data_IF_776717525771
#
_entry.id   IF_776717525771
#
_cell.length_a   1.000
_cell.length_b   1.000
_cell.length_c   1.000
_cell.angle_alpha   90.00
_cell.angle_beta   90.00
_cell.angle_gamma   90.00
#
_symmetry.space_group_name_H-M   'P 1'
#
loop_
_entity.id
_entity.type
_entity.pdbx_description
1 polymer ?
#
# COMPACT_ATOMS: atom_id res chain seq x y z
N UNK A 1 -16.66 -22.85 -7.01
CA UNK A 1 -15.39 -21.70 -7.86
C UNK A 1 -14.70 -21.71 -6.79
N UNK A 2 -13.56 -21.57 -7.03
CA UNK A 2 -12.75 -21.06 -5.87
C UNK A 2 -12.75 -19.28 -5.40
N UNK A 3 -13.18 -18.69 -4.69
CA UNK A 3 -13.32 -17.11 -4.27
C UNK A 3 -11.88 -16.59 -4.59
N UNK A 4 -12.04 -15.61 -5.86
CA UNK A 4 -10.95 -14.96 -6.00
C UNK A 4 -10.54 -13.85 -5.78
N UNK A 5 -9.39 -14.33 -4.49
CA UNK A 5 -9.53 -13.11 -3.86
C UNK A 5 -8.23 -11.86 -3.92
N UNK A 6 -8.85 -10.87 -2.95
CA UNK A 6 -7.43 -9.87 -3.11
C UNK A 6 -6.05 -9.92 -3.54
N UNK A 7 -5.54 -9.41 -3.82
CA UNK A 7 -4.36 -9.21 -4.03
C UNK A 7 -3.48 -8.05 -3.30
N UNK A 8 -2.88 -7.71 -2.26
CA UNK A 8 -2.01 -6.56 -2.14
C UNK A 8 -0.76 -6.34 -2.15
N UNK A 9 -0.87 -5.29 -2.85
CA UNK A 9 0.72 -4.83 -3.18
C UNK A 9 1.27 -3.19 -2.42
N UNK A 10 1.85 -3.68 -1.97
CA UNK A 10 2.75 -2.59 -0.64
C UNK A 10 4.06 -1.96 -1.08
N UNK A 11 3.93 -0.69 -2.18
CA UNK A 11 5.07 -0.37 -2.81
C UNK A 11 5.98 0.35 -1.05
N UNK A 12 7.20 -0.22 -1.09
CA UNK A 12 8.19 0.26 -0.19
C UNK A 12 9.53 0.89 -0.46
N UNK A 13 9.80 0.92 -1.80
CA UNK A 13 10.95 1.18 -2.70
C UNK A 13 10.99 2.87 -2.52
N UNK A 14 10.30 3.82 -2.08
CA UNK A 14 10.93 4.89 -2.01
C UNK A 14 12.08 5.78 -1.22
N UNK A 15 12.46 6.67 -1.91
CA UNK A 15 13.55 7.12 -1.10
C UNK A 15 13.43 8.03 0.18
N UNK A 16 12.62 8.12 0.26
CA UNK A 16 11.94 8.63 2.06
C UNK A 16 12.72 10.28 1.62
N UNK A 17 12.92 10.70 1.13
CA UNK A 17 13.64 11.93 0.71
C UNK A 17 13.29 13.07 1.90
N UNK A 18 12.58 13.74 2.26
CA UNK A 18 12.02 14.76 2.88
C UNK A 18 12.69 14.39 4.62
N UNK A 19 12.48 13.29 4.66
CA UNK A 19 13.41 12.39 6.15
C UNK A 19 14.44 12.68 5.99
N UNK A 20 15.28 12.23 4.71
CA UNK A 20 16.44 12.51 4.97
C UNK A 20 17.05 13.77 4.97
N UNK A 21 16.67 14.40 4.50
CA UNK A 21 16.82 15.98 4.81
C UNK A 21 16.58 16.35 6.55
N UNK A 22 15.98 16.12 6.91
CA UNK A 22 16.02 16.41 8.26
C UNK A 22 16.16 15.55 9.40
N UNK A 23 17.55 14.13 8.87
CA UNK A 23 18.82 13.47 9.71
C UNK A 23 18.05 12.50 9.55
N UNK A 24 16.85 11.57 9.22
CA UNK A 24 16.29 10.52 9.76
C UNK A 24 16.40 9.30 8.41
N UNK A 25 18.09 8.80 8.66
CA UNK A 25 18.45 8.26 7.09
C UNK A 25 17.88 6.31 7.11
N UNK A 26 16.82 6.20 7.91
CA UNK A 26 16.03 4.90 8.07
C UNK A 26 15.31 4.96 6.78
N UNK A 27 14.58 3.65 5.95
CA UNK A 27 13.31 4.08 5.60
C UNK A 27 11.77 4.14 6.34
N UNK A 28 11.33 4.73 6.06
CA UNK A 28 9.84 5.33 6.40
C UNK A 28 9.30 3.88 7.06
N UNK A 29 9.43 3.14 7.01
CA UNK A 29 8.59 1.52 7.32
C UNK A 29 9.42 1.06 8.56
N UNK A 30 10.28 1.41 8.77
CA UNK A 30 11.28 1.35 9.86
C UNK A 30 11.45 2.48 11.21
N UNK A 31 10.15 3.04 10.78
CA UNK A 31 10.09 4.18 12.53
C UNK A 31 9.16 4.32 12.73
N UNK A 32 9.39 3.91 14.20
CA UNK A 32 8.10 3.71 15.44
C UNK A 32 7.93 5.04 15.93
N UNK A 33 6.53 4.43 15.85
CA UNK A 33 5.08 5.74 16.77
C UNK A 33 4.91 4.80 17.68
N UNK A 34 5.02 5.41 18.68
CA UNK A 34 4.25 4.58 20.27
C UNK A 34 4.56 2.94 20.03
N UNK A 35 5.92 2.34 20.08
CA UNK A 35 6.52 1.36 20.37
C UNK A 35 6.29 0.36 19.14
N UNK A 36 5.75 0.94 18.06
CA UNK A 36 5.38 -0.11 16.47
C UNK A 36 5.62 1.05 15.83
N UNK A 37 6.63 0.07 14.48
CA UNK A 37 6.88 0.69 13.26
C UNK A 37 5.80 0.65 12.30
N UNK A 38 5.90 2.13 11.66
CA UNK A 38 4.69 2.36 10.48
C UNK A 38 4.55 1.25 9.57
N UNK A 39 5.09 0.47 9.40
CA UNK A 39 4.64 -1.23 8.92
C UNK A 39 3.92 -1.95 9.27
N UNK A 40 3.94 -1.93 10.91
CA UNK A 40 2.75 -2.47 11.44
C UNK A 40 1.21 -1.97 12.14
N UNK A 41 1.38 -0.10 11.68
CA UNK A 41 0.20 0.71 11.83
C UNK A 41 -0.16 0.41 10.54
N UNK A 42 0.25 0.30 9.19
CA UNK A 42 0.11 0.44 7.97
C UNK A 42 -0.94 -0.59 7.52
N UNK A 43 -0.51 -1.89 7.99
CA UNK A 43 -0.99 -3.20 7.58
C UNK A 43 -2.12 -3.41 8.77
N UNK A 44 -2.37 -3.27 9.52
CA UNK A 44 -3.50 -3.20 9.86
C UNK A 44 -4.49 -2.08 10.30
N UNK A 45 -4.21 -1.16 9.13
CA UNK A 45 -5.11 -0.37 8.13
C UNK A 45 -6.59 -1.37 7.34
N UNK A 46 -6.11 -2.54 6.73
CA UNK A 46 -5.97 -2.95 6.44
C UNK A 46 -6.86 -4.74 6.11
N UNK A 47 -7.83 -4.95 5.38
CA UNK A 47 -8.98 -6.21 5.83
C UNK A 47 -7.85 -7.29 5.05
N UNK A 48 -6.82 -7.61 5.72
CA UNK A 48 -5.65 -8.64 5.28
C UNK A 48 -6.62 -10.27 5.08
N UNK A 49 -7.90 -10.34 6.29
CA UNK A 49 -8.36 -11.51 6.42
C UNK A 49 -8.50 -12.30 5.10
N UNK A 50 -9.14 -11.12 4.36
CA UNK A 50 -9.65 -11.65 2.83
C UNK A 50 -8.31 -11.52 1.91
N UNK A 51 -7.20 -11.68 2.23
CA UNK A 51 -6.47 -11.13 1.28
C UNK A 51 -6.09 -12.75 0.79
N UNK A 52 -6.04 -13.19 -0.57
CA UNK A 52 -4.99 -13.81 -0.96
C UNK A 52 -3.74 -14.44 -1.09
N UNK A 53 -3.23 -13.18 -1.28
CA UNK A 53 -1.69 -12.81 -1.13
C UNK A 53 -1.42 -11.27 -0.78
N UNK A 54 0.17 -10.69 0.18
CA UNK A 54 0.35 -9.69 -0.15
C UNK A 54 1.57 -9.48 -0.46
N UNK A 55 2.04 -8.62 -1.25
CA UNK A 55 3.51 -8.37 -1.84
C UNK A 55 4.18 -7.00 -1.90
N UNK A 56 5.14 -7.48 -1.03
CA UNK A 56 6.15 -6.38 -0.57
C UNK A 56 7.21 -6.00 -1.83
N UNK A 57 6.93 -4.33 -1.82
CA UNK A 57 8.20 -4.09 -3.19
C UNK A 57 9.17 -3.28 -2.14
N UNK A 58 10.12 -3.74 -2.60
CA UNK A 58 11.70 -3.22 -1.84
C UNK A 58 12.61 -2.71 -2.62
N UNK A 59 13.64 -1.67 -2.03
CA UNK A 59 14.87 -1.53 -2.59
C UNK A 59 15.79 -2.93 -2.24
N UNK A 60 17.12 -3.29 -3.05
CA UNK A 60 18.10 -3.89 -2.96
C UNK A 60 19.00 -3.45 -1.68
N UNK A 61 19.12 -1.80 -2.05
CA UNK A 61 19.72 -1.21 -1.17
C UNK A 61 19.04 -1.20 0.49
N UNK A 62 17.64 -1.45 0.93
CA UNK A 62 17.63 -1.80 2.06
C UNK A 62 17.29 -2.77 2.63
N UNK A 63 17.57 -3.76 2.15
CA UNK A 63 17.75 -5.30 2.15
C UNK A 63 19.14 -5.60 3.04
N UNK A 64 20.12 -4.86 1.92
CA UNK A 64 21.14 -5.10 2.54
C UNK A 64 22.13 -4.28 3.76
N UNK A 65 21.35 -3.13 3.99
CA UNK A 65 21.43 -2.05 5.24
C UNK A 65 20.30 -2.64 6.50
N UNK A 66 19.22 -3.17 5.98
CA UNK A 66 18.27 -3.45 7.42
C UNK A 66 17.70 -5.04 6.99
N UNK A 67 18.14 -5.50 7.00
CA UNK A 67 17.50 -6.75 6.61
C UNK A 67 15.78 -6.80 6.63
N UNK A 68 15.85 -6.03 5.56
CA UNK A 68 14.47 -5.98 5.87
C UNK A 68 13.08 -7.22 5.09
N UNK A 69 13.70 -8.52 4.74
CA UNK A 69 13.12 -9.57 4.31
C UNK A 69 13.07 -10.46 5.62
N UNK A 70 14.04 -10.51 6.62
CA UNK A 70 13.61 -11.12 8.09
C UNK A 70 12.54 -10.25 9.14
N UNK A 71 13.02 -8.80 8.91
CA UNK A 71 12.01 -7.86 9.45
C UNK A 71 10.47 -7.82 8.93
N UNK A 72 10.24 -8.36 7.98
CA UNK A 72 9.17 -8.50 6.82
C UNK A 72 9.08 -9.73 7.87
N UNK A 73 9.39 -10.59 7.74
CA UNK A 73 8.98 -12.35 7.86
C UNK A 73 8.76 -12.49 9.62
N UNK A 74 9.55 -11.54 10.61
CA UNK A 74 9.12 -11.20 11.81
C UNK A 74 7.62 -11.26 12.03
N UNK A 75 6.92 -10.13 11.45
CA UNK A 75 6.01 -9.22 11.54
C UNK A 75 4.68 -10.15 10.94
N UNK A 76 5.37 -11.02 9.72
CA UNK A 76 4.06 -11.36 9.43
C UNK A 76 3.82 -13.15 9.92
N UNK A 77 4.82 -13.42 10.42
CA UNK A 77 4.82 -14.93 10.99
C UNK A 77 4.29 -14.73 12.39
N UNK A 78 4.34 -13.40 12.90
CA UNK A 78 3.65 -12.89 14.71
C UNK A 78 2.27 -12.75 14.19
N UNK A 79 1.98 -11.89 13.38
CA UNK A 79 0.66 -11.37 13.18
C UNK A 79 -0.43 -11.85 12.22
N UNK A 80 -0.03 -12.62 11.18
CA UNK A 80 -0.16 -12.78 9.90
C UNK A 80 -0.19 -14.08 9.65
N UNK A 81 0.20 -15.26 10.51
CA UNK A 81 0.97 -16.60 9.96
C UNK A 81 -0.05 -17.50 9.10
N UNK A 82 -1.25 -16.91 8.40
CA UNK A 82 -2.17 -17.84 7.41
C UNK A 82 -1.76 -17.24 6.21
N UNK A 83 -1.24 -15.67 6.37
CA UNK A 83 -1.17 -15.03 4.96
C UNK A 83 0.07 -15.41 3.98
N UNK A 84 -0.30 -15.24 2.57
CA UNK A 84 0.51 -15.78 1.67
C UNK A 84 1.21 -14.51 1.46
N UNK A 85 2.62 -14.19 1.46
CA UNK A 85 3.32 -13.05 1.44
C UNK A 85 4.85 -13.33 0.09
N UNK A 86 5.20 -12.18 -0.53
CA UNK A 86 5.90 -12.28 -1.37
C UNK A 86 6.64 -11.15 -1.44
N UNK A 87 8.02 -10.81 -1.57
CA UNK A 87 9.30 -9.85 -1.35
C UNK A 87 9.69 -9.47 -2.43
N UNK A 88 9.54 -8.59 -3.60
CA UNK A 88 10.11 -8.24 -4.69
C UNK A 88 11.05 -6.89 -4.72
N UNK A 89 12.56 -7.53 -4.93
CA UNK A 89 13.28 -6.41 -4.50
C UNK A 89 13.72 -5.67 -5.92
N UNK A 90 14.10 -4.35 -6.00
CA UNK A 90 14.55 -3.84 -6.85
C UNK A 90 15.59 -2.80 -6.80
N UNK A 91 16.31 -2.96 -7.80
CA UNK A 91 17.65 -2.76 -7.88
C UNK A 91 18.11 -1.20 -7.56
N UNK A 92 17.56 -0.22 -7.92
CA UNK A 92 17.05 1.27 -8.25
C UNK A 92 15.25 1.41 -8.38
N UNK A 93 15.52 2.89 -7.08
CA UNK A 93 14.38 3.89 -7.10
C UNK A 93 13.45 3.46 -8.71
N UNK A 94 12.32 3.57 -8.98
CA UNK A 94 11.26 3.81 -9.81
C UNK A 94 10.44 5.58 -9.74
N UNK A 95 10.21 5.88 -11.35
CA UNK A 95 10.01 7.20 -11.42
C UNK A 95 8.44 7.74 -10.25
N UNK A 96 8.18 6.58 -9.76
CA UNK A 96 6.72 6.61 -8.47
C UNK A 96 5.92 5.24 -8.85
N UNK A 97 4.89 5.54 -8.09
CA UNK A 97 4.10 4.08 -7.43
C UNK A 97 3.26 2.88 -8.64
N UNK A 98 3.48 3.27 -9.56
CA UNK A 98 2.47 2.75 -10.66
C UNK A 98 4.03 2.31 -11.08
N UNK A 99 4.88 2.37 -11.33
CA UNK A 99 6.26 1.78 -12.10
C UNK A 99 6.45 0.74 -11.20
N UNK A 100 6.46 1.39 -9.50
CA UNK A 100 6.83 -0.06 -8.83
C UNK A 100 6.23 -1.36 -8.66
N UNK A 101 4.69 -0.53 -8.78
CA UNK A 101 3.45 -2.13 -8.79
C UNK A 101 3.89 -2.68 -10.18
N UNK A 102 4.07 -1.82 -11.23
CA UNK A 102 4.24 -2.95 -12.45
C UNK A 102 5.41 -3.71 -12.28
N UNK A 103 6.27 -3.78 -11.54
CA UNK A 103 7.36 -4.60 -11.05
C UNK A 103 7.10 -6.02 -10.78
N UNK A 104 5.64 -5.79 -10.25
CA UNK A 104 4.58 -7.48 -10.08
C UNK A 104 3.94 -7.92 -10.61
N UNK A 105 4.18 -7.52 -11.77
CA UNK A 105 2.92 -7.40 -13.16
C UNK A 105 2.98 -9.57 -13.37
N UNK A 106 4.08 -9.82 -13.60
CA UNK A 106 4.09 -11.47 -13.43
C UNK A 106 3.26 -11.93 -12.11
N UNK A 107 2.61 -11.32 -10.46
CA UNK A 107 2.08 -11.85 -10.29
C UNK A 107 0.84 -11.15 -9.51
N UNK A 108 0.58 -10.32 -10.21
CA UNK A 108 -0.40 -9.47 -10.52
C UNK A 108 -1.24 -9.53 -11.82
N UNK A 109 -1.15 -10.06 -12.87
CA UNK A 109 -2.00 -10.55 -14.08
C UNK A 109 -2.67 -11.16 -14.11
N UNK A 110 -3.79 -11.16 -13.55
CA UNK A 110 -4.87 -12.17 -13.18
C UNK A 110 -5.89 -11.45 -13.02
N UNK A 111 -7.21 -12.16 -13.12
CA UNK A 111 -8.68 -11.32 -12.58
C UNK A 111 -8.70 -10.68 -10.80
N UNK A 112 -7.77 -11.00 -10.10
CA UNK A 112 -8.10 -11.04 -8.47
C UNK A 112 -8.16 -9.24 -8.70
N UNK A 113 -9.21 -8.71 -7.76
CA UNK A 113 -8.73 -7.66 -7.47
C UNK A 113 -7.49 -7.13 -6.89
N UNK A 114 -6.87 -6.00 -7.47
CA UNK A 114 -5.74 -5.45 -7.13
C UNK A 114 -5.69 -4.06 -6.15
N UNK A 115 -5.07 -4.11 -5.25
CA UNK A 115 -5.40 -3.44 -4.20
C UNK A 115 -4.18 -2.40 -3.63
N UNK A 116 -3.54 -1.32 -3.86
CA UNK A 116 -2.39 -0.59 -3.79
C UNK A 116 -2.48 -0.01 -2.40
N UNK A 117 -1.45 -0.19 -1.41
CA UNK A 117 -1.64 0.56 -0.14
C UNK A 117 -0.07 1.34 0.06
N UNK A 118 -0.08 2.49 0.63
CA UNK A 118 0.88 3.13 1.14
C UNK A 118 1.47 2.48 2.27
N UNK A 119 2.63 2.13 2.48
CA UNK A 119 3.14 1.54 3.82
C UNK A 119 3.29 2.68 5.25
N UNK A 120 3.28 4.33 4.70
CA UNK A 120 3.12 5.27 5.53
C UNK A 120 1.76 5.96 5.93
N UNK A 121 0.94 5.32 5.68
CA UNK A 121 -0.63 5.64 5.71
C UNK A 121 -1.16 4.94 6.92
N UNK A 122 -2.05 5.29 7.82
CA UNK A 122 -2.83 4.36 8.87
C UNK A 122 -4.25 5.17 8.94
N UNK A 123 -5.20 4.43 8.96
CA UNK A 123 -6.62 4.44 8.73
C UNK A 123 -8.04 3.30 9.30
N UNK A 124 -8.47 4.29 9.77
CA UNK A 124 -9.65 3.29 10.42
C UNK A 124 -11.03 3.01 9.17
N UNK A 125 -11.75 1.88 8.71
CA UNK A 125 -12.61 1.80 8.07
C UNK A 125 -13.46 0.54 8.12
N UNK A 126 -14.92 1.15 8.62
CA UNK A 126 -15.39 0.12 8.88
C UNK A 126 -16.31 -0.39 7.40
N UNK A 127 -16.15 -0.03 6.15
CA UNK A 127 -16.13 -0.10 5.17
C UNK A 127 -15.87 -0.08 3.98
N UNK A 128 -13.72 -0.64 4.11
CA UNK A 128 -13.27 -1.25 3.37
C UNK A 128 -13.33 -2.64 2.80
N UNK A 129 -13.93 -3.17 4.21
CA UNK A 129 -13.65 -5.03 3.88
C UNK A 129 -14.71 -5.14 2.72
N UNK A 130 -16.03 -4.68 2.98
CA UNK A 130 -16.79 -5.29 2.27
C UNK A 130 -17.17 -4.46 1.40
N UNK A 131 -16.65 -3.22 0.81
CA UNK A 131 -16.34 -2.77 -0.51
C UNK A 131 -15.32 -3.68 -1.36
N UNK A 132 -14.28 -4.50 -0.86
CA UNK A 132 -13.37 -5.01 -1.65
C UNK A 132 -13.80 -6.40 -1.99
N UNK A 133 -14.71 -7.33 -1.23
CA UNK A 133 -15.72 -7.94 -1.80
C UNK A 133 -16.93 -8.05 -2.92
N UNK A 134 -17.41 -6.85 -2.90
CA UNK A 134 -18.34 -6.66 -3.87
C UNK A 134 -18.09 -5.97 -4.94
N UNK A 135 -16.62 -4.88 -4.72
CA UNK A 135 -16.37 -4.41 -6.19
C UNK A 135 -16.59 -4.88 -7.58
N UNK A 136 -15.82 -6.54 -7.48
CA UNK A 136 -15.97 -6.97 -8.45
C UNK A 136 -17.36 -7.29 -9.40
N UNK A 137 -18.39 -7.30 -8.87
CA UNK A 137 -19.76 -7.21 -8.43
C UNK A 137 -20.60 -5.97 -9.03
N UNK A 138 -19.99 -4.88 -8.92
CA UNK A 138 -19.83 -3.40 -9.69
C UNK A 138 -19.83 -3.30 -11.33
N UNK A 139 -20.19 -2.22 -12.05
CA UNK A 139 -19.72 -1.53 -12.90
C UNK A 139 -18.90 -0.50 -12.47
N UNK A 140 -17.92 -0.59 -11.56
CA UNK A 140 -16.64 0.65 -11.26
C UNK A 140 -14.87 -0.30 -11.69
N UNK A 141 -15.00 0.71 -11.85
CA UNK A 141 -13.37 -0.10 -12.71
C UNK A 141 -12.27 0.22 -11.36
N UNK A 142 -12.91 0.92 -10.42
CA UNK A 142 -11.92 0.85 -9.10
C UNK A 142 -12.64 2.05 -8.20
N UNK A 143 -12.00 2.09 -6.85
CA UNK A 143 -12.30 2.72 -5.93
C UNK A 143 -10.61 3.36 -5.37
N UNK A 144 -11.05 4.49 -4.52
CA UNK A 144 -9.96 5.34 -4.09
C UNK A 144 -10.05 5.51 -2.59
N UNK A 145 -9.65 5.81 -1.77
CA UNK A 145 -9.46 5.72 -0.45
C UNK A 145 -9.09 7.29 -0.12
N UNK A 146 -10.00 7.51 0.16
CA UNK A 146 -10.02 9.56 0.55
C UNK A 146 -10.44 9.45 1.89
N UNK A 147 -10.50 11.26 1.98
CA UNK A 147 -10.74 11.88 3.24
C UNK A 147 -10.59 13.54 3.24
N UNK A 148 -11.59 14.03 3.78
CA UNK A 148 -11.71 15.70 3.71
C UNK A 148 -10.10 16.26 4.31
N UNK A 149 -9.39 16.88 3.83
CA UNK A 149 -8.45 17.69 3.52
C UNK A 149 -8.20 19.05 3.06
N UNK A 150 -7.62 19.42 3.76
CA UNK A 150 -7.26 21.25 3.07
C UNK A 150 -5.74 21.75 2.64
N UNK A 151 -4.89 20.24 3.16
CA UNK A 151 -3.35 20.55 3.35
C UNK A 151 -2.73 20.05 1.87
N UNK A 152 -2.44 21.62 1.09
CA UNK A 152 -2.11 21.49 -0.27
C UNK A 152 -0.69 20.19 -0.47
N UNK A 153 -0.10 19.76 0.75
CA UNK A 153 0.81 18.62 0.24
C UNK A 153 0.12 17.51 -0.32
N UNK A 154 -1.33 17.35 0.18
CA UNK A 154 -1.95 15.97 -0.37
C UNK A 154 -2.46 16.00 -1.65
N UNK A 155 -2.76 15.06 -2.67
CA UNK A 155 -3.52 14.62 -3.90
C UNK A 155 -5.07 15.01 -3.07
N UNK A 156 -5.73 15.38 -4.57
CA UNK A 156 -6.65 15.47 -4.33
C UNK A 156 -7.96 14.92 -5.15
N UNK A 157 -9.11 14.55 -5.01
CA UNK A 157 -10.17 14.33 -6.12
C UNK A 157 -11.61 15.40 -6.04
N UNK A 158 -12.21 15.49 -7.48
CA UNK A 158 -13.29 16.13 -7.29
C UNK A 158 -14.29 15.22 -7.59
N UNK A 159 -15.04 14.80 -6.98
CA UNK A 159 -16.61 14.11 -7.19
C UNK A 159 -17.71 14.61 -8.01
N UNK A 160 -18.31 14.03 -8.60
CA UNK A 160 -19.55 14.41 -9.03
C UNK A 160 -20.93 14.12 -8.38
N UNK A 161 -21.80 14.49 -8.83
CA UNK A 161 -22.95 14.71 -7.52
C UNK A 161 -23.47 12.90 -7.30
N UNK A 162 -23.11 11.88 -7.74
CA UNK A 162 -22.76 10.41 -7.36
C UNK A 162 -21.95 9.86 -6.88
N UNK A 163 -20.82 10.41 -6.21
CA UNK A 163 -19.63 10.36 -5.61
C UNK A 163 -18.76 9.66 -6.21
N UNK A 164 -19.01 9.62 -7.83
CA UNK A 164 -17.80 8.78 -8.75
C UNK A 164 -16.94 10.31 -8.87
N UNK A 165 -15.48 9.54 -9.45
CA UNK A 165 -14.47 10.13 -9.06
C UNK A 165 -14.06 11.15 -10.26
N UNK A 166 -14.50 12.53 -10.63
CA UNK A 166 -14.17 13.38 -12.04
C UNK A 166 -13.00 13.16 -12.34
N UNK A 167 -12.25 13.84 -11.58
CA UNK A 167 -10.86 13.81 -11.81
C UNK A 167 -9.60 13.99 -10.70
N UNK A 168 -8.60 13.76 -10.51
CA UNK A 168 -7.49 13.90 -9.40
C UNK A 168 -6.46 14.90 -10.03
N UNK A 169 -6.12 15.85 -8.52
CA UNK A 169 -4.89 16.71 -8.95
C UNK A 169 -3.90 16.29 -7.72
N UNK A 170 -2.67 16.41 -8.03
CA UNK A 170 -2.00 16.15 -7.06
C UNK A 170 -1.09 17.35 -6.37
N UNK A 171 -1.25 18.02 -5.33
CA UNK A 171 -1.14 18.62 -4.45
C UNK A 171 -1.57 20.08 -5.09
N UNK A 172 -2.49 20.00 -5.57
CA UNK A 172 -3.45 21.77 -6.09
C UNK A 172 -4.83 20.96 -5.74
N UNK A 173 -5.54 21.85 -5.07
CA UNK A 173 -6.90 21.57 -4.45
C UNK A 173 -7.88 21.97 -5.12
N UNK A 174 -8.76 21.02 -5.59
CA UNK A 174 -9.95 21.50 -6.47
C UNK A 174 -11.20 21.18 -5.70
#
# INVERSE_FOLDING_TARGET
MEEIKPIFVIPMAGKAQRFKDEGILEPKFLLEVKGRTLFEWSLESLPLDIAGKIIFVCLQEHEKKYNVRNFIKKIMEKKFPRLNYEIVFLDKTTKGQVETVLHTKKHINNNSTLVIYNIDTHFLSTHLRSKLLTIKNTNNDGLLGAFNSNDKKLSFIELDSNEFVKRTKEKEPI
#
